data_IF_259797446953
#
_entry.id   IF_259797446953
#
_cell.length_a   1.000
_cell.length_b   1.000
_cell.length_c   1.000
_cell.angle_alpha   90.00
_cell.angle_beta   90.00
_cell.angle_gamma   90.00
#
_symmetry.space_group_name_H-M   'P 1'
#
loop_
_entity.id
_entity.type
_entity.pdbx_description
1 polymer ?
#
# COMPACT_ATOMS: atom_id res chain seq x y z
N UNK A 1 27.57 25.15 -4.00
CA UNK A 1 26.92 23.89 -5.12
C UNK A 1 27.22 22.40 -4.35
N UNK A 2 25.70 21.75 -3.94
CA UNK A 2 25.96 20.47 -3.67
C UNK A 2 26.15 19.72 -4.67
N UNK A 3 26.73 19.09 -5.08
CA UNK A 3 26.25 17.73 -6.07
C UNK A 3 25.35 16.95 -5.86
N UNK A 4 24.76 16.90 -7.38
CA UNK A 4 23.63 16.13 -7.61
C UNK A 4 24.09 14.86 -7.32
N UNK A 5 24.06 14.19 -6.47
CA UNK A 5 24.24 12.86 -6.33
C UNK A 5 22.76 12.05 -6.67
N UNK A 6 23.42 11.45 -6.97
CA UNK A 6 22.06 10.26 -8.27
C UNK A 6 21.43 9.94 -6.97
N UNK A 7 19.85 10.08 -7.25
CA UNK A 7 19.06 9.37 -6.98
C UNK A 7 19.54 7.63 -7.54
N UNK A 8 19.31 6.95 -6.59
CA UNK A 8 19.56 5.40 -6.92
C UNK A 8 18.00 5.06 -7.25
N UNK A 9 17.42 5.13 -8.65
CA UNK A 9 15.59 4.40 -8.15
C UNK A 9 15.85 3.49 -7.95
N UNK A 10 14.78 2.92 -6.90
CA UNK A 10 14.50 1.42 -6.81
C UNK A 10 13.87 0.70 -8.03
N UNK A 11 15.39 0.07 -8.85
CA UNK A 11 14.76 -0.64 -10.16
C UNK A 11 14.48 -2.39 -10.27
N UNK A 12 13.14 -2.25 -10.65
CA UNK A 12 13.10 -3.45 -11.14
C UNK A 12 14.16 -4.68 -11.68
N UNK A 13 13.99 -5.89 -11.52
CA UNK A 13 14.60 -6.72 -12.31
C UNK A 13 14.76 -6.43 -13.90
N UNK A 14 13.65 -6.08 -14.14
CA UNK A 14 13.26 -5.75 -15.60
C UNK A 14 13.69 -4.43 -16.29
N UNK A 15 14.04 -3.36 -15.35
CA UNK A 15 14.67 -1.86 -15.48
C UNK A 15 13.50 -0.69 -15.75
N UNK A 16 12.16 -1.15 -15.08
CA UNK A 16 11.20 -0.25 -14.42
C UNK A 16 11.25 -0.10 -13.38
N UNK A 17 10.75 1.04 -13.34
CA UNK A 17 10.71 2.09 -11.93
C UNK A 17 10.23 1.49 -10.89
N UNK A 18 10.14 0.95 -9.77
CA UNK A 18 8.95 1.07 -9.09
C UNK A 18 8.51 2.41 -8.32
N UNK A 19 9.05 3.02 -8.60
CA UNK A 19 9.04 4.53 -7.84
C UNK A 19 7.98 4.66 -9.54
N UNK A 20 6.39 4.75 -9.38
CA UNK A 20 5.84 5.98 -10.19
C UNK A 20 6.34 7.22 -10.34
N UNK A 21 6.07 7.55 -11.46
CA UNK A 21 6.73 8.67 -11.76
C UNK A 21 5.37 9.50 -10.83
N UNK A 22 6.22 10.74 -9.95
CA UNK A 22 5.65 11.71 -9.08
C UNK A 22 5.30 12.97 -9.78
N UNK A 23 4.53 13.53 -10.04
CA UNK A 23 4.27 15.14 -10.17
C UNK A 23 4.54 16.09 -9.63
N UNK A 24 4.17 15.77 -8.27
CA UNK A 24 4.60 16.51 -7.26
C UNK A 24 5.84 17.30 -6.99
N UNK A 25 6.39 18.78 -7.06
CA UNK A 25 7.80 18.50 -7.21
C UNK A 25 8.08 19.25 -5.71
N UNK A 26 7.29 19.39 -5.06
CA UNK A 26 7.49 19.98 -3.52
C UNK A 26 8.96 19.28 -2.43
N UNK A 27 9.21 18.44 -2.86
CA UNK A 27 10.31 17.35 -2.46
C UNK A 27 11.38 17.89 -3.12
N UNK A 28 11.86 18.06 -4.43
CA UNK A 28 12.49 18.31 -5.36
C UNK A 28 14.20 18.47 -4.93
N UNK A 29 13.99 19.66 -3.52
CA UNK A 29 15.28 19.92 -3.07
C UNK A 29 15.81 19.34 -1.61
N UNK A 30 14.80 18.16 -1.42
CA UNK A 30 15.16 17.75 0.00
C UNK A 30 16.04 16.42 -0.15
N UNK A 31 17.04 16.52 0.51
CA UNK A 31 17.98 15.51 0.51
C UNK A 31 17.59 14.10 0.99
N UNK A 32 18.38 13.25 0.51
CA UNK A 32 18.15 11.58 0.83
C UNK A 32 16.63 11.48 0.55
N UNK A 33 15.72 12.05 -0.62
CA UNK A 33 14.88 11.58 -1.16
C UNK A 33 14.97 10.28 -1.86
N UNK A 34 13.88 9.69 -1.25
CA UNK A 34 13.87 8.02 -1.84
C UNK A 34 12.64 8.04 -2.89
N UNK A 35 11.34 8.44 -2.49
CA UNK A 35 10.29 8.41 -3.52
C UNK A 35 9.26 9.58 -2.85
N UNK A 36 8.64 10.26 -3.87
CA UNK A 36 7.47 10.86 -3.56
C UNK A 36 6.02 10.12 -3.72
N UNK A 37 5.09 10.10 -2.89
CA UNK A 37 3.72 9.48 -3.36
C UNK A 37 2.43 10.28 -3.47
N UNK A 38 1.73 10.55 -4.36
CA UNK A 38 0.96 11.60 -5.14
C UNK A 38 -0.78 10.95 -4.28
N UNK A 39 -0.88 11.90 -3.93
CA UNK A 39 -2.73 11.50 -3.58
C UNK A 39 -3.20 11.68 -4.64
N UNK A 40 -4.59 10.99 -4.89
CA UNK A 40 -5.66 11.20 -5.79
C UNK A 40 -6.36 12.16 -5.41
N UNK A 41 -5.83 14.05 -5.73
CA UNK A 41 -6.56 15.05 -5.23
C UNK A 41 -8.13 15.12 -5.44
N UNK A 42 -8.58 14.78 -6.94
CA UNK A 42 -9.50 14.84 -7.39
C UNK A 42 -10.39 13.89 -6.87
N UNK A 43 -10.11 12.72 -6.57
CA UNK A 43 -11.25 11.63 -5.64
C UNK A 43 -10.92 11.89 -4.07
N UNK A 44 -10.19 12.85 -3.48
CA UNK A 44 -10.77 13.26 -2.34
C UNK A 44 -11.69 14.70 -2.25
N UNK A 45 -11.28 15.49 -3.08
CA UNK A 45 -11.78 16.82 -3.65
C UNK A 45 -13.64 16.33 -3.89
N UNK A 46 -13.75 15.50 -4.62
CA UNK A 46 -15.22 15.01 -4.91
C UNK A 46 -15.55 14.48 -3.61
N UNK A 47 -14.92 13.29 -2.88
CA UNK A 47 -15.48 12.64 -1.88
C UNK A 47 -15.92 13.47 -0.29
N UNK A 48 -14.76 14.58 -0.38
CA UNK A 48 -14.91 15.36 0.73
C UNK A 48 -15.70 16.41 0.59
N UNK A 49 -15.57 17.07 -0.64
CA UNK A 49 -17.07 17.82 -0.92
C UNK A 49 -18.72 17.19 -0.76
N UNK A 50 -18.85 15.91 -1.47
CA UNK A 50 -20.41 15.21 -1.10
C UNK A 50 -19.99 15.24 0.14
N UNK A 51 -19.06 14.50 1.52
CA UNK A 51 -19.17 14.43 2.44
C UNK A 51 -20.00 15.77 3.39
N UNK A 52 -18.94 17.26 2.88
CA UNK A 52 -18.90 18.15 3.43
C UNK A 52 -20.68 18.68 3.50
N UNK A 53 -21.04 18.86 2.36
CA UNK A 53 -22.50 19.06 1.84
C UNK A 53 -23.63 18.17 2.35
N UNK A 54 -23.02 17.04 2.39
CA UNK A 54 -24.07 16.39 3.39
C UNK A 54 -24.11 16.27 4.96
N UNK A 55 -23.17 16.68 5.42
CA UNK A 55 -22.80 17.19 6.53
C UNK A 55 -23.59 18.86 6.60
N UNK A 56 -23.62 19.48 6.04
CA UNK A 56 -24.40 20.56 5.81
C UNK A 56 -25.97 20.43 5.64
N UNK A 57 -26.43 19.54 5.25
CA UNK A 57 -27.74 19.45 4.62
C UNK A 57 -28.53 19.12 5.58
N UNK A 58 -28.02 17.77 6.67
CA UNK A 58 -28.51 17.10 7.88
C UNK A 58 -28.23 18.12 9.06
N UNK A 59 -27.61 19.26 9.07
CA UNK A 59 -27.43 20.36 10.35
C UNK A 59 -28.56 21.58 9.81
N UNK A 60 -29.62 21.79 10.48
CA UNK A 60 -30.29 22.89 9.90
C UNK A 60 -29.70 24.19 10.34
N UNK A 61 -28.77 24.15 11.79
CA UNK A 61 -27.88 25.18 12.13
C UNK A 61 -27.21 25.88 11.32
N UNK A 62 -26.42 25.45 10.70
CA UNK A 62 -25.84 25.62 9.77
C UNK A 62 -26.17 26.26 8.54
N UNK A 63 -27.05 26.33 8.20
CA UNK A 63 -28.15 26.76 7.27
C UNK A 63 -28.31 28.22 7.38
N UNK A 64 -28.16 28.40 8.24
CA UNK A 64 -28.05 30.25 8.77
C UNK A 64 -26.80 30.95 7.70
N UNK A 65 -25.59 30.19 8.20
CA UNK A 65 -24.58 30.48 7.92
C UNK A 65 -24.60 30.76 6.14
N UNK A 66 -24.91 29.64 5.44
CA UNK A 66 -25.26 29.84 3.66
C UNK A 66 -25.51 31.02 3.19
N UNK A 67 -25.94 32.26 3.88
CA UNK A 67 -26.21 33.08 3.51
C UNK A 67 -25.50 33.71 3.14
N UNK A 68 -23.92 33.90 3.46
CA UNK A 68 -22.88 34.90 3.30
C UNK A 68 -21.84 33.69 2.96
N UNK A 69 -21.94 33.23 1.59
CA UNK A 69 -21.49 32.63 0.61
C UNK A 69 -20.94 31.14 1.02
N UNK A 70 -21.75 30.45 2.19
CA UNK A 70 -20.69 28.92 2.70
C UNK A 70 -21.07 27.75 1.05
N UNK A 71 -21.37 27.69 -0.01
CA UNK A 71 -21.21 26.83 -1.25
C UNK A 71 -19.66 26.97 -1.69
N UNK A 72 -19.95 28.57 -1.83
CA UNK A 72 -18.55 28.19 -2.74
C UNK A 72 -17.33 28.30 -1.98
N UNK A 73 -17.58 28.55 -0.54
CA UNK A 73 -16.03 28.29 0.53
C UNK A 73 -16.02 26.97 0.47
N UNK A 74 -17.46 26.12 0.68
CA UNK A 74 -17.04 24.36 0.94
C UNK A 74 -16.63 23.59 0.04
N UNK A 75 -16.41 24.28 -1.29
CA UNK A 75 -15.70 22.93 -2.23
C UNK A 75 -14.04 24.07 -1.91
N UNK A 76 -13.39 25.40 -2.07
CA UNK A 76 -12.33 26.11 -2.25
C UNK A 76 -11.55 25.38 -0.82
N UNK A 77 -12.35 25.79 0.51
CA UNK A 77 -12.10 25.31 1.90
C UNK A 77 -11.08 23.08 1.78
N UNK A 78 -11.77 22.61 0.60
CA UNK A 78 -11.52 21.09 0.39
C UNK A 78 -10.94 21.00 -0.26
N UNK A 79 -10.75 21.93 -1.33
CA UNK A 79 -9.56 21.92 -2.41
C UNK A 79 -8.38 22.41 -1.76
N UNK A 80 -8.28 23.59 -1.03
CA UNK A 80 -7.10 24.12 -0.32
C UNK A 80 -6.93 22.83 0.84
N UNK A 81 -7.33 22.06 1.71
CA UNK A 81 -6.64 21.50 2.16
C UNK A 81 -6.36 19.56 1.96
N UNK A 82 -6.95 19.52 0.38
CA UNK A 82 -6.56 18.24 -0.19
C UNK A 82 -5.44 18.40 -1.08
N UNK A 83 -4.88 19.60 -1.50
CA UNK A 83 -4.02 20.13 -2.14
C UNK A 83 -2.65 20.46 -1.09
N UNK A 84 -2.60 20.62 -0.03
CA UNK A 84 -1.66 21.34 0.47
C UNK A 84 -1.30 19.93 1.49
N UNK A 85 -1.62 18.21 0.95
CA UNK A 85 -0.74 17.47 1.45
C UNK A 85 -0.08 16.90 1.02
N UNK A 86 0.99 16.47 1.15
CA UNK A 86 2.37 16.30 0.19
C UNK A 86 3.14 14.75 1.31
N UNK A 87 3.17 13.77 1.05
CA UNK A 87 4.11 12.69 1.46
C UNK A 87 5.65 12.25 0.63
N UNK A 88 6.63 11.74 1.11
CA UNK A 88 7.53 11.48 0.83
C UNK A 88 8.24 10.36 1.88
N UNK A 89 8.80 9.68 1.06
CA UNK A 89 10.12 8.26 1.55
C UNK A 89 11.15 9.01 1.44
N UNK A 90 12.00 9.68 2.78
CA UNK A 90 13.32 9.82 2.40
C UNK A 90 14.00 8.36 3.21
N UNK A 91 15.34 8.84 3.68
CA UNK A 91 16.27 7.42 3.84
C UNK A 91 15.54 7.61 5.60
N UNK A 92 15.35 8.74 6.01
CA UNK A 92 14.98 8.36 7.68
C UNK A 92 14.08 7.72 8.05
N UNK A 93 12.95 8.32 7.19
CA UNK A 93 11.17 7.82 7.53
C UNK A 93 10.39 8.25 6.52
N UNK A 94 9.24 8.50 7.31
CA UNK A 94 7.97 8.91 6.10
C UNK A 94 8.00 10.57 6.29
N UNK A 95 8.16 11.14 5.48
CA UNK A 95 8.18 12.78 5.83
C UNK A 95 6.54 13.16 5.16
N UNK A 96 5.98 12.91 6.49
CA UNK A 96 4.12 13.77 5.89
C UNK A 96 4.54 15.41 6.05
N UNK A 97 4.31 15.75 4.94
CA UNK A 97 3.76 17.45 4.96
C UNK A 97 2.47 18.48 4.69
N UNK A 98 1.54 18.94 5.79
CA UNK A 98 0.53 19.53 5.18
C UNK A 98 1.12 20.65 5.05
N UNK A 99 0.81 21.76 4.10
CA UNK A 99 1.33 22.59 3.63
C UNK A 99 0.75 24.37 4.27
N UNK A 100 0.43 25.19 4.65
CA UNK A 100 0.04 26.58 4.99
C UNK A 100 -0.88 26.68 3.86
N UNK A 101 -2.28 26.52 4.14
CA UNK A 101 -3.36 26.81 3.26
C UNK A 101 -4.73 27.92 3.59
N UNK A 102 -5.57 28.12 3.19
CA UNK A 102 -6.34 29.54 3.83
C UNK A 102 -7.67 28.08 4.36
N UNK A 103 -8.62 28.90 5.29
CA UNK A 103 -9.44 27.70 5.55
C UNK A 103 -10.54 29.31 5.66
N UNK A 104 -12.04 28.55 6.29
CA UNK A 104 -12.87 29.32 6.08
C UNK A 104 -13.59 29.77 5.17
N UNK A 105 -13.32 31.47 5.41
CA UNK A 105 -13.90 32.56 4.54
C UNK A 105 -12.56 32.83 3.53
N UNK A 106 -11.36 32.16 3.52
CA UNK A 106 -9.81 32.37 2.61
C UNK A 106 -9.58 33.46 3.12
N UNK A 107 -9.86 34.07 4.46
CA UNK A 107 -8.90 35.69 5.04
C UNK A 107 -7.91 34.98 5.66
N UNK A 108 -6.42 35.47 5.39
CA UNK A 108 -5.07 35.06 6.13
C UNK A 108 -5.13 34.98 7.56
N UNK A 109 -5.97 35.52 7.87
CA UNK A 109 -6.18 35.55 9.76
C UNK A 109 -6.64 33.90 9.79
N UNK A 110 -7.58 33.31 9.07
CA UNK A 110 -7.94 32.03 8.93
C UNK A 110 -6.97 30.68 8.46
N UNK A 111 -5.95 31.20 8.58
CA UNK A 111 -4.95 30.17 7.13
C UNK A 111 -4.85 28.72 8.17
N UNK A 112 -4.66 27.88 7.91
CA UNK A 112 -4.15 26.75 8.93
C UNK A 112 -2.47 27.11 8.38
N UNK A 113 -2.08 27.06 10.00
CA UNK A 113 -0.30 26.84 9.49
C UNK A 113 0.39 25.62 9.18
N UNK A 114 1.84 25.71 8.82
CA UNK A 114 2.47 24.55 8.25
C UNK A 114 2.67 23.42 9.33
N UNK A 115 1.99 22.10 9.00
CA UNK A 115 2.57 21.15 9.88
C UNK A 115 3.65 20.34 9.47
N UNK A 116 4.86 20.16 9.82
CA UNK A 116 5.43 19.06 9.20
C UNK A 116 6.02 17.87 10.48
N UNK A 117 5.61 16.57 10.12
CA UNK A 117 5.70 15.22 10.93
C UNK A 117 6.87 14.27 10.10
N UNK A 118 7.95 13.98 10.54
CA UNK A 118 8.34 13.10 10.40
C UNK A 118 8.51 11.69 11.12
N UNK A 119 8.31 10.63 10.58
CA UNK A 119 8.02 9.27 10.93
C UNK A 119 9.21 8.17 11.26
N UNK A 120 10.26 7.91 11.68
CA UNK A 120 11.25 7.50 11.57
C UNK A 120 10.93 5.92 11.54
N UNK A 121 11.56 5.33 10.31
CA UNK A 121 11.29 3.69 9.96
C UNK A 121 11.38 2.77 11.08
N UNK A 122 12.26 2.84 11.99
CA UNK A 122 12.65 2.27 13.23
C UNK A 122 11.58 2.42 14.13
N UNK A 123 10.78 3.25 14.81
CA UNK A 123 9.39 3.22 15.37
C UNK A 123 8.42 2.46 14.87
N UNK A 124 8.28 2.52 13.74
CA UNK A 124 7.11 1.97 12.38
C UNK A 124 6.69 0.98 13.10
N UNK A 125 5.31 0.11 14.00
CA UNK A 125 5.71 -1.13 14.08
C UNK A 125 4.85 -1.72 13.22
N UNK A 126 3.67 -1.22 12.81
CA UNK A 126 2.64 -1.53 11.64
C UNK A 126 2.47 -0.47 10.72
N UNK A 127 2.30 -1.13 9.02
CA UNK A 127 1.60 -0.15 8.30
C UNK A 127 0.63 -0.59 7.04
N UNK A 128 -0.60 -0.60 7.50
CA UNK A 128 -1.50 -1.48 6.87
C UNK A 128 -2.69 -0.38 5.60
N UNK A 129 -3.22 -0.77 5.09
CA UNK A 129 -3.90 -0.18 3.68
C UNK A 129 -4.84 -0.95 4.20
N UNK A 130 -5.97 0.08 4.49
CA UNK A 130 -7.38 -0.05 4.68
C UNK A 130 -8.02 0.03 3.15
N UNK A 131 -8.57 -0.80 2.54
CA UNK A 131 -9.19 -0.95 1.30
C UNK A 131 -11.05 -0.05 1.77
N UNK A 132 -11.70 0.83 0.94
CA UNK A 132 -12.61 2.16 1.30
C UNK A 132 -14.00 1.04 1.27
N UNK A 133 -14.21 0.57 2.66
CA UNK A 133 -15.54 -0.28 2.91
C UNK A 133 -16.46 0.42 3.65
N UNK A 134 -17.82 0.33 3.61
CA UNK A 134 -18.55 0.88 4.20
C UNK A 134 -19.29 2.05 3.94
N UNK A 135 -20.25 2.74 4.85
CA UNK A 135 -20.71 4.19 4.36
C UNK A 135 -20.29 5.24 4.97
N UNK A 136 -19.71 6.23 4.51
CA UNK A 136 -18.93 7.33 4.92
C UNK A 136 -20.37 8.22 6.07
N UNK A 137 -21.34 7.99 5.47
CA UNK A 137 -22.03 9.71 6.21
C UNK A 137 -23.54 8.80 5.65
N UNK A 138 -24.65 8.35 6.49
CA UNK A 138 -26.08 7.96 6.88
C UNK A 138 -27.07 7.11 5.38
N UNK A 139 -26.40 6.26 5.35
CA UNK A 139 -26.51 5.10 3.90
C UNK A 139 -26.30 5.62 2.56
N UNK A 140 -26.21 6.88 2.39
CA UNK A 140 -25.84 7.95 1.21
C UNK A 140 -24.87 8.16 0.43
N UNK A 141 -23.87 7.97 0.88
CA UNK A 141 -22.28 8.42 0.88
C UNK A 141 -21.23 7.15 0.97
N UNK A 142 -20.84 5.92 0.35
CA UNK A 142 -20.25 5.28 0.25
C UNK A 142 -18.65 6.05 0.65
N UNK A 143 -17.67 5.03 1.40
CA UNK A 143 -16.78 5.52 1.56
C UNK A 143 -15.77 5.20 0.09
N UNK A 144 -15.08 6.09 -0.19
CA UNK A 144 -14.14 5.65 -1.65
C UNK A 144 -13.02 5.36 -1.34
N UNK A 145 -12.22 6.65 -0.25
CA UNK A 145 -11.37 6.91 -0.11
C UNK A 145 -9.84 5.64 0.72
N UNK A 146 -8.88 5.43 -0.12
CA UNK A 146 -8.23 4.67 0.65
C UNK A 146 -7.31 5.35 1.56
N UNK A 147 -7.49 4.66 2.69
CA UNK A 147 -6.46 4.43 3.91
C UNK A 147 -5.02 3.63 4.65
N UNK A 148 -4.42 4.49 4.11
CA UNK A 148 -3.06 3.87 5.03
C UNK A 148 -2.64 4.53 6.36
N UNK A 149 -2.67 3.05 7.30
CA UNK A 149 -2.54 3.59 8.83
C UNK A 149 -1.01 3.43 9.08
N UNK A 150 -0.54 4.38 9.31
CA UNK A 150 1.01 3.77 10.08
C UNK A 150 0.96 3.56 11.16
N UNK A 151 1.47 2.72 11.88
CA UNK A 151 1.04 2.65 13.73
C UNK A 151 2.70 2.43 14.13
N UNK A 152 3.08 3.29 15.28
CA UNK A 152 4.43 3.30 15.84
C UNK A 152 4.46 2.76 17.24
N UNK A 153 5.48 2.24 17.77
CA UNK A 153 5.84 2.33 19.13
C UNK A 153 5.28 3.22 20.10
N UNK A 154 5.18 4.20 19.45
CA UNK A 154 4.14 5.45 20.62
C UNK A 154 3.39 6.18 20.58
N UNK A 155 2.10 4.75 19.59
CA UNK A 155 1.01 5.36 19.16
C UNK A 155 -0.18 4.67 20.34
N UNK A 156 -1.11 5.05 20.78
CA UNK A 156 -2.07 5.19 21.36
C UNK A 156 -3.07 4.09 20.67
N UNK A 157 -3.57 3.15 21.05
CA UNK A 157 -4.66 2.57 20.44
C UNK A 157 -6.38 2.90 19.93
N UNK A 158 -6.20 4.30 20.28
CA UNK A 158 -7.10 5.35 19.37
C UNK A 158 -6.84 5.91 18.65
N UNK A 159 -5.78 6.35 18.25
CA UNK A 159 -5.42 7.56 17.54
C UNK A 159 -4.15 6.95 16.68
N UNK A 160 -4.25 6.24 15.48
CA UNK A 160 -3.17 5.93 14.61
C UNK A 160 -2.27 7.08 14.65
N UNK A 161 -0.59 7.25 14.77
CA UNK A 161 0.49 8.16 14.33
C UNK A 161 0.15 8.68 12.91
N UNK A 162 -0.08 8.31 12.03
CA UNK A 162 0.16 8.92 10.67
C UNK A 162 -1.05 7.92 9.77
N UNK A 163 -1.94 8.64 9.48
CA UNK A 163 -3.03 8.53 8.75
C UNK A 163 -3.29 9.48 7.52
N UNK A 164 -2.88 8.29 6.21
CA UNK A 164 -3.04 9.19 5.12
C UNK A 164 -4.41 8.52 4.42
N UNK A 165 -4.91 9.69 3.71
CA UNK A 165 -6.09 9.23 3.24
C UNK A 165 -6.33 9.54 1.63
N UNK A 166 -6.74 8.90 0.93
CA UNK A 166 -7.03 8.59 -0.87
C UNK A 166 -5.40 9.22 -1.49
N UNK A 167 -4.37 8.17 -0.67
CA UNK A 167 -3.04 8.11 -1.76
C UNK A 167 -3.38 7.22 -2.90
N UNK A 168 -2.89 7.78 -4.37
CA UNK A 168 -3.36 6.91 -5.37
C UNK A 168 -2.70 5.70 -5.24
N UNK A 169 -1.45 5.25 -4.91
CA UNK A 169 -1.05 4.34 -5.07
C UNK A 169 -0.38 3.28 -3.44
N UNK A 170 -1.65 3.57 -2.53
CA UNK A 170 -1.22 3.19 -1.00
C UNK A 170 -0.58 1.67 -1.11
N UNK A 171 -0.97 0.61 -1.80
CA UNK A 171 -0.13 -0.15 -1.99
C UNK A 171 1.57 -0.51 -2.19
N UNK A 172 1.85 0.34 -3.27
CA UNK A 172 3.05 0.55 -3.59
C UNK A 172 3.84 1.61 -2.44
N UNK A 173 3.08 2.07 -1.65
CA UNK A 173 3.62 2.99 -0.31
C UNK A 173 3.95 1.86 0.83
N UNK A 174 2.86 1.18 1.07
CA UNK A 174 3.20 0.28 2.14
C UNK A 174 4.42 -0.67 1.66
N UNK A 175 4.78 -1.16 0.49
CA UNK A 175 5.55 -1.88 -0.01
C UNK A 175 6.88 -1.46 0.08
N UNK A 176 7.35 -0.41 0.01
CA UNK A 176 8.11 0.96 -0.51
C UNK A 176 8.71 1.48 1.34
N UNK A 177 7.74 1.31 2.21
CA UNK A 177 7.93 1.42 3.82
C UNK A 177 8.48 0.62 4.29
N UNK A 178 7.89 -0.52 3.83
CA UNK A 178 8.82 -2.56 4.42
C UNK A 178 9.75 -2.19 3.79
N UNK A 179 10.37 -2.24 2.49
CA UNK A 179 11.38 -2.22 1.96
C UNK A 179 12.18 -1.24 2.83
N UNK A 180 12.00 -0.07 2.76
CA UNK A 180 12.99 1.01 3.85
C UNK A 180 13.50 0.68 4.92
N UNK A 181 11.79 -0.04 5.88
CA UNK A 181 12.21 -0.75 7.01
C UNK A 181 13.59 -1.51 7.71
N UNK A 182 13.50 -2.81 6.47
CA UNK A 182 14.13 -3.64 6.63
C UNK A 182 15.57 -3.36 6.36
N UNK A 183 16.04 -2.18 5.49
CA UNK A 183 17.37 -1.91 4.96
C UNK A 183 17.92 -0.66 6.02
N UNK A 184 16.70 -0.54 6.53
CA UNK A 184 17.27 0.70 8.03
C UNK A 184 17.63 0.15 9.02
N UNK A 185 17.61 -1.14 9.71
CA UNK A 185 17.65 -1.66 10.46
C UNK A 185 18.73 -2.86 11.02
N UNK A 186 19.70 -2.69 9.73
CA UNK A 186 20.76 -3.28 9.11
C UNK A 186 22.10 -2.86 9.66
N UNK A 187 21.88 -1.52 9.48
CA UNK A 187 23.50 -0.80 9.78
C UNK A 187 23.69 -0.24 10.95
N UNK A 188 22.83 0.27 11.72
CA UNK A 188 22.82 0.89 13.25
C UNK A 188 23.44 0.11 14.06
N UNK A 189 22.78 -1.12 14.07
CA UNK A 189 23.00 -2.10 15.83
C UNK A 189 24.18 -2.75 15.57
N UNK A 190 25.16 -2.08 16.46
CA UNK A 190 26.23 -2.43 16.57
C UNK A 190 25.68 -2.68 18.25
N UNK A 191 25.58 -3.99 17.86
CA UNK A 191 25.44 -5.18 18.95
C UNK A 191 26.48 -5.04 20.11
N UNK A 192 25.97 -5.01 21.34
CA UNK A 192 27.10 -5.13 22.35
C UNK A 192 27.78 -6.28 22.61
N UNK A 193 29.23 -6.52 22.21
CA UNK A 193 29.73 -7.69 22.42
C UNK A 193 29.42 -9.04 23.04
N UNK A 194 28.43 -9.94 22.64
CA UNK A 194 27.89 -10.39 24.05
C UNK A 194 27.97 -11.60 23.64
N UNK A 195 29.39 -12.99 23.88
CA UNK A 195 28.90 -13.79 23.27
C UNK A 195 28.41 -15.09 23.28
N UNK A 196 27.08 -15.55 22.65
CA UNK A 196 26.08 -16.38 23.15
C UNK A 196 25.94 -17.43 21.60
N UNK A 197 26.20 -18.67 21.52
CA UNK A 197 26.50 -19.39 20.35
C UNK A 197 25.00 -19.94 19.98
N UNK A 198 24.47 -19.03 19.33
CA UNK A 198 22.98 -18.97 18.47
C UNK A 198 23.46 -20.12 17.46
N UNK A 199 23.02 -21.01 16.95
CA UNK A 199 23.03 -22.06 15.92
C UNK A 199 23.21 -21.16 14.28
N UNK A 200 23.83 -20.79 13.94
CA UNK A 200 23.79 -20.05 12.34
C UNK A 200 23.42 -20.62 11.35
N UNK A 201 22.17 -19.49 11.48
CA UNK A 201 21.27 -19.65 10.43
C UNK A 201 21.95 -19.37 9.39
N UNK A 202 22.09 -20.43 8.05
CA UNK A 202 22.62 -20.50 7.31
C UNK A 202 22.25 -18.88 6.14
N UNK A 203 23.18 -17.91 5.75
CA UNK A 203 22.49 -16.54 5.12
C UNK A 203 22.13 -16.79 4.05
N UNK A 204 22.68 -18.22 3.26
CA UNK A 204 21.89 -18.70 2.07
C UNK A 204 20.37 -19.59 1.65
N UNK A 205 19.51 -19.63 3.72
CA UNK A 205 18.39 -19.97 3.13
C UNK A 205 17.42 -18.82 3.52
N UNK A 206 18.37 -17.12 3.99
CA UNK A 206 17.73 -15.62 4.20
C UNK A 206 17.70 -15.40 2.62
N UNK A 207 19.16 -15.63 1.64
CA UNK A 207 18.88 -15.23 0.56
C UNK A 207 17.73 -16.18 -0.28
N UNK A 208 17.78 -17.53 -0.02
CA UNK A 208 16.36 -17.92 -0.65
C UNK A 208 15.07 -17.83 -1.02
N UNK A 209 14.69 -17.19 0.77
CA UNK A 209 13.43 -16.83 0.76
C UNK A 209 12.94 -15.34 0.10
N UNK A 210 14.30 -14.43 0.83
CA UNK A 210 14.22 -13.39 -0.43
C UNK A 210 14.00 -13.13 -1.88
N UNK A 211 14.61 -13.83 -2.19
CA UNK A 211 14.30 -13.69 -3.73
C UNK A 211 12.90 -14.69 -4.02
N UNK A 212 12.64 -15.82 -3.43
CA UNK A 212 10.73 -16.52 -3.59
C UNK A 212 9.68 -15.35 -3.40
N UNK A 213 10.38 -14.34 -2.06
CA UNK A 213 9.61 -12.97 -1.68
C UNK A 213 9.38 -11.72 -2.96
N UNK A 214 10.74 -11.88 -3.32
CA UNK A 214 10.96 -10.79 -5.41
C UNK A 214 10.27 -11.59 -6.52
N UNK A 215 10.13 -12.76 -6.39
CA UNK A 215 9.16 -13.33 -7.39
C UNK A 215 7.80 -13.29 -7.23
N UNK A 216 7.30 -13.81 -5.92
CA UNK A 216 6.09 -13.45 -5.69
C UNK A 216 5.58 -12.33 -5.85
N UNK A 217 6.45 -11.11 -5.59
CA UNK A 217 5.85 -9.53 -6.13
C UNK A 217 5.97 -9.17 -7.17
N UNK A 218 7.60 -9.82 -7.86
CA UNK A 218 6.91 -9.75 -9.40
C UNK A 218 6.04 -10.39 -10.08
N UNK A 219 5.31 -11.46 -10.21
CA UNK A 219 4.25 -11.96 -10.45
C UNK A 219 2.81 -10.72 -9.91
N UNK A 220 2.78 -10.92 -8.32
CA UNK A 220 1.71 -9.95 -8.20
C UNK A 220 1.62 -8.51 -8.93
N UNK A 221 2.74 -8.12 -9.55
CA UNK A 221 2.60 -6.66 -10.16
C UNK A 221 2.25 -6.80 -11.81
N UNK A 222 2.89 -7.89 -12.26
CA UNK A 222 2.20 -8.36 -13.62
C UNK A 222 0.79 -8.76 -13.91
N UNK A 223 0.18 -9.05 -12.28
CA UNK A 223 -1.61 -9.50 -12.40
C UNK A 223 -2.08 -7.77 -12.32
N UNK A 224 -0.98 -7.10 -11.76
CA UNK A 224 -1.93 -5.38 -11.61
C UNK A 224 -1.56 -4.82 -12.70
N UNK A 225 -0.99 -4.63 -13.84
CA UNK A 225 -0.88 -4.57 -15.05
C UNK A 225 -1.91 -5.15 -15.95
N UNK A 226 -1.69 -6.50 -15.50
CA UNK A 226 -2.92 -6.80 -16.66
C UNK A 226 -4.80 -6.20 -16.39
N UNK A 227 -4.51 -5.95 -14.72
CA UNK A 227 -6.15 -5.44 -14.83
C UNK A 227 -6.31 -3.91 -14.71
N UNK A 228 -4.85 -3.73 -14.65
CA UNK A 228 -5.11 -1.72 -15.30
C UNK A 228 -5.14 -1.50 -16.92
N UNK A 229 -4.49 -2.13 -17.42
CA UNK A 229 -4.60 -2.67 -18.98
C UNK A 229 -6.60 -2.63 -19.36
N UNK A 230 -6.91 -4.05 -18.47
CA UNK A 230 -8.72 -4.08 -18.81
C UNK A 230 -9.31 -3.20 -18.17
N UNK A 231 -9.27 -2.43 -17.54
CA UNK A 231 -9.92 -1.19 -16.87
C UNK A 231 -9.97 -0.34 -18.00
N UNK A 232 -8.70 -0.46 -18.52
CA UNK A 232 -8.66 0.84 -19.66
C UNK A 232 -9.26 0.31 -21.06
N UNK A 233 -8.72 -1.20 -21.53
CA UNK A 233 -10.19 -1.64 -22.60
C UNK A 233 -11.59 -1.51 -22.47
N UNK A 234 -11.86 -1.66 -20.74
CA UNK A 234 -13.20 -1.56 -20.37
C UNK A 234 -13.76 0.16 -20.56
N UNK A 235 -13.16 1.00 -20.33
CA UNK A 235 -13.22 2.29 -20.61
C UNK A 235 -13.41 2.61 -22.11
N UNK A 236 -12.23 2.37 -22.95
CA UNK A 236 -12.43 2.54 -24.17
C UNK A 236 -13.81 1.71 -25.04
N UNK A 237 -14.43 0.70 -24.53
CA UNK A 237 -14.93 -0.26 -24.94
C UNK A 237 -16.57 0.50 -24.48
N UNK A 238 -16.37 1.17 -23.67
CA UNK A 238 -17.75 1.89 -23.05
C UNK A 238 -17.73 2.74 -23.67
N UNK A 239 -17.16 3.89 -23.85
CA UNK A 239 -17.24 5.31 -24.61
C UNK A 239 -17.46 4.94 -26.38
N UNK A 240 -17.25 3.41 -26.81
CA UNK A 240 -17.60 2.82 -28.05
C UNK A 240 -19.10 2.74 -27.99
N UNK A 241 -19.76 1.99 -26.91
CA UNK A 241 -20.98 1.97 -26.98
C UNK A 241 -22.31 3.07 -26.44
N UNK A 242 -21.11 4.05 -26.11
CA UNK A 242 -22.68 5.17 -25.64
C UNK A 242 -22.11 5.67 -26.86
N UNK A 243 -21.88 5.86 -27.55
CA UNK A 243 -21.85 6.91 -28.94
C UNK A 243 -23.39 6.07 -30.02
N UNK A 244 -23.37 4.89 -30.02
CA UNK A 244 -24.01 4.50 -30.68
C UNK A 244 -25.52 4.28 -30.42
N UNK A 245 -26.25 4.45 -29.48
CA UNK A 245 -27.67 4.65 -29.94
C UNK A 245 -28.17 3.79 -28.20
N UNK A 246 -29.55 4.41 -27.81
CA UNK A 246 -29.59 3.52 -26.37
C UNK A 246 -30.62 2.35 -26.45
N UNK A 247 -31.14 2.19 -27.23
CA UNK A 247 -32.89 1.35 -26.68
C UNK A 247 -32.61 -0.41 -27.16
N UNK A 248 -31.76 -0.42 -28.11
CA UNK A 248 -31.22 -2.18 -28.67
C UNK A 248 -30.21 -2.73 -28.29
N UNK A 249 -29.21 -1.95 -27.77
CA UNK A 249 -27.95 -2.60 -27.05
C UNK A 249 -28.21 -3.34 -25.82
N UNK A 250 -29.06 -3.12 -25.01
CA UNK A 250 -28.79 -2.75 -23.71
C UNK A 250 -28.84 -4.39 -23.07
N UNK A 251 -29.93 -4.98 -24.13
CA UNK A 251 -29.68 -6.62 -24.00
C UNK A 251 -29.07 -7.57 -24.45
N UNK A 252 -28.21 -7.36 -25.37
CA UNK A 252 -26.62 -7.55 -26.18
C UNK A 252 -25.60 -7.46 -24.77
N UNK A 253 -25.28 -6.22 -24.21
CA UNK A 253 -24.97 -5.64 -23.51
C UNK A 253 -24.65 -6.78 -22.24
N UNK A 254 -25.91 -6.58 -21.70
CA UNK A 254 -26.34 -7.82 -20.56
C UNK A 254 -25.84 -9.19 -21.02
N UNK A 255 -26.10 -9.77 -21.91
CA UNK A 255 -25.68 -10.70 -22.34
C UNK A 255 -24.00 -11.15 -22.58
N UNK A 256 -23.27 -10.19 -23.35
CA UNK A 256 -21.89 -10.19 -23.59
C UNK A 256 -21.35 -10.27 -21.69
N UNK A 257 -21.60 -9.20 -21.11
CA UNK A 257 -21.04 -9.13 -19.63
C UNK A 257 -21.20 -10.67 -19.08
N UNK A 258 -22.53 -10.65 -19.21
CA UNK A 258 -22.55 -12.79 -18.26
C UNK A 258 -21.95 -13.69 -18.98
N UNK A 259 -22.05 -13.58 -20.24
CA UNK A 259 -20.49 -14.20 -20.76
C UNK A 259 -19.00 -14.21 -20.73
N UNK A 260 -18.96 -12.97 -20.34
CA UNK A 260 -17.19 -12.71 -19.70
C UNK A 260 -17.50 -13.21 -18.27
N UNK A 261 -18.43 -13.53 -18.00
CA UNK A 261 -18.71 -13.28 -16.10
C UNK A 261 -18.30 -14.55 -16.06
N UNK A 262 -18.68 -15.64 -16.83
CA UNK A 262 -18.87 -16.88 -16.86
C UNK A 262 -17.60 -17.74 -16.95
N UNK A 263 -16.88 -16.56 -18.30
CA UNK A 263 -15.73 -17.46 -18.59
C UNK A 263 -14.48 -16.72 -17.23
N UNK A 264 -14.97 -15.54 -16.98
CA UNK A 264 -14.10 -15.33 -15.83
C UNK A 264 -13.86 -16.03 -14.84
N UNK A 265 -15.34 -16.68 -14.33
CA UNK A 265 -15.50 -17.90 -13.17
C UNK A 265 -15.04 -19.24 -13.69
N UNK A 266 -14.61 -19.93 -14.84
CA UNK A 266 -14.30 -20.66 -15.44
C UNK A 266 -12.43 -20.70 -15.24
N UNK A 267 -12.03 -19.47 -15.42
CA UNK A 267 -10.57 -19.27 -15.65
C UNK A 267 -10.62 -19.36 -13.92
N UNK A 268 -11.29 -18.72 -13.17
CA UNK A 268 -10.98 -18.74 -11.29
C UNK A 268 -11.18 -19.85 -10.87
N UNK A 269 -11.72 -20.66 -11.46
CA UNK A 269 -11.57 -22.26 -11.14
C UNK A 269 -10.50 -23.05 -11.50
N UNK A 270 -10.37 -23.05 -13.12
CA UNK A 270 -9.18 -23.87 -13.36
C UNK A 270 -7.92 -23.07 -12.68
N UNK A 271 -7.96 -21.45 -11.98
CA UNK A 271 -6.68 -21.29 -10.90
C UNK A 271 -6.45 -21.70 -9.96
N UNK A 272 -7.55 -21.89 -9.41
CA UNK A 272 -7.73 -22.69 -8.30
C UNK A 272 -7.25 -24.16 -8.27
N UNK A 273 -8.14 -24.60 -8.94
CA UNK A 273 -7.19 -26.38 -9.18
C UNK A 273 -5.99 -26.33 -9.31
N UNK A 274 -5.05 -25.12 -10.37
CA UNK A 274 -3.87 -25.15 -10.01
C UNK A 274 -2.97 -25.10 -8.76
N UNK A 275 -3.58 -24.41 -8.14
CA UNK A 275 -3.32 -23.70 -6.59
C UNK A 275 -3.28 -24.88 -5.83
N UNK A 276 -4.63 -25.87 -5.73
CA UNK A 276 -4.86 -26.90 -4.81
C UNK A 276 -3.59 -28.03 -5.59
N UNK A 277 -3.18 -28.00 -6.83
CA UNK A 277 -2.21 -29.26 -7.01
C UNK A 277 -1.16 -28.64 -6.83
N UNK A 278 -0.48 -27.71 -6.45
CA UNK A 278 0.59 -27.16 -6.09
C UNK A 278 0.70 -27.28 -4.11
N UNK A 279 -0.34 -27.21 -3.69
CA UNK A 279 -0.93 -27.20 -2.22
C UNK A 279 -0.51 -28.78 -1.56
N UNK A 280 -0.73 -29.16 -2.91
CA UNK A 280 -0.75 -31.07 -2.55
C UNK A 280 0.80 -31.63 -2.83
N UNK A 281 1.04 -30.94 -3.98
CA UNK A 281 3.02 -30.79 -4.06
C UNK A 281 3.95 -30.60 -2.98
N UNK A 282 3.30 -29.62 -2.26
CA UNK A 282 4.01 -28.85 -1.14
C UNK A 282 4.12 -29.67 -0.06
N UNK A 283 2.47 -29.91 0.21
CA UNK A 283 2.47 -31.12 1.43
C UNK A 283 3.27 -32.83 1.21
N UNK A 284 3.70 -33.13 -0.04
CA UNK A 284 4.16 -34.24 -0.22
C UNK A 284 5.69 -33.96 0.06
N UNK A 285 6.10 -32.91 -0.18
CA UNK A 285 7.53 -32.23 -0.16
C UNK A 285 8.02 -32.43 1.67
N UNK A 286 7.08 -31.56 2.39
CA UNK A 286 7.02 -31.27 3.67
C UNK A 286 6.88 -32.54 4.00
N UNK A 287 6.18 -33.48 3.67
CA UNK A 287 6.11 -35.11 4.56
C UNK A 287 7.22 -35.70 4.34
N UNK A 288 8.30 -35.70 2.92
CA UNK A 288 9.43 -36.12 2.40
C UNK A 288 10.78 -35.76 3.68
N UNK A 289 10.38 -34.41 3.69
CA UNK A 289 11.65 -33.81 4.77
C UNK A 289 11.26 -34.09 6.71
N UNK A 290 10.06 -34.64 6.79
CA UNK A 290 9.87 -35.10 7.87
C UNK A 290 10.07 -36.49 8.08
N UNK A 291 10.06 -37.60 7.36
CA UNK A 291 10.60 -38.44 7.29
C UNK A 291 12.20 -38.45 7.19
N UNK A 292 12.80 -37.70 6.92
CA UNK A 292 14.42 -37.66 6.46
C UNK A 292 14.69 -37.26 7.66
N UNK A 293 13.96 -36.39 8.41
CA UNK A 293 14.23 -35.79 9.60
C UNK A 293 14.36 -36.96 10.56
N UNK A 294 13.62 -37.86 11.02
CA UNK A 294 12.91 -39.11 11.80
C UNK A 294 14.25 -40.10 11.46
N UNK A 295 14.32 -40.27 10.21
CA UNK A 295 15.42 -41.35 9.86
C UNK A 295 16.76 -40.89 10.64
N UNK A 296 17.32 -39.34 10.34
CA UNK A 296 18.31 -38.97 10.71
C UNK A 296 18.44 -39.21 11.83
N UNK A 297 17.56 -38.77 13.10
CA UNK A 297 17.02 -38.88 14.80
C UNK A 297 17.76 -40.21 14.74
N UNK A 298 16.87 -41.36 13.86
CA UNK A 298 17.55 -42.88 14.30
C UNK A 298 18.60 -43.55 13.86
N UNK A 299 19.46 -42.88 12.89
CA UNK A 299 20.57 -43.13 12.72
C UNK A 299 21.84 -42.02 13.90
N UNK A 300 21.54 -41.27 14.02
CA UNK A 300 22.22 -40.70 15.44
C UNK A 300 21.84 -41.77 16.47
N UNK A 301 20.59 -41.75 16.72
CA UNK A 301 20.48 -42.97 17.92
C UNK A 301 21.50 -44.04 18.07
N UNK A 302 21.47 -44.63 16.96
CA UNK A 302 22.18 -45.86 16.81
C UNK A 302 23.72 -45.77 16.74
N UNK A 303 24.35 -44.84 16.54
CA UNK A 303 25.84 -44.12 16.42
C UNK A 303 26.55 -43.90 17.52
N UNK A 304 25.62 -43.64 18.81
CA UNK A 304 25.84 -43.28 19.83
C UNK A 304 25.72 -44.34 21.08
N UNK A 305 25.61 -45.37 20.14
CA UNK A 305 25.73 -46.93 20.99
C UNK A 305 26.65 -47.68 21.16
N UNK A 306 27.84 -47.57 19.88
CA UNK A 306 29.03 -48.02 19.27
C UNK A 306 30.15 -47.12 20.21
N UNK A 307 29.92 -45.66 20.81
CA UNK A 307 31.16 -45.03 21.04
C UNK A 307 31.30 -45.28 22.67
N UNK A 308 30.48 -45.90 23.61
CA UNK A 308 30.63 -46.01 25.09
C UNK A 308 31.69 -47.26 24.60
N UNK A 309 32.19 -48.18 24.05
CA UNK A 309 32.17 -49.72 24.25
C UNK A 309 34.05 -50.10 24.19
N UNK A 310 34.85 -48.84 23.62
CA UNK A 310 36.37 -48.25 23.83
C UNK A 310 37.06 -47.45 25.13
N UNK A 311 36.65 -48.22 25.96
CA UNK A 311 37.46 -47.90 27.42
C UNK A 311 38.02 -49.17 28.69
N UNK A 312 38.50 -49.71 27.84
CA UNK A 312 39.41 -50.69 28.61
C UNK A 312 40.63 -51.09 28.17
#
# INVERSE_FOLDING_TARGET
MASQDSYLPLMKSDGTSLVPEFTDEYFKDEPLLVAVFDFDYDLIEEFKTQLAWARFLFNPPAWITTLCCAPCFINANVEWAARAKHVALTHDGIKYVEDKHPTMCGLSCTDSGKVSKTVPYEKITDCDVREPAGTAFCCCIQNVLTEVVVETASSSKETPDLLLEGLEDAHAFKQAVWAMKRFGSGQGASAPAGSSAAPKMNDEGLRQTNFLLTEIREELRTMNVDRLLLKEMLKSWYAQVSEKGPARKVSEIKVAEARLLEEEREKNKALQGQIDAKDAEVKSILRRILQLEDEKVALLKQGSVGAAVVRC
#
